data_IF_872276943596
#
_entry.id   IF_872276943596
#
_cell.length_a   1.000
_cell.length_b   1.000
_cell.length_c   1.000
_cell.angle_alpha   90.00
_cell.angle_beta   90.00
_cell.angle_gamma   90.00
#
_symmetry.space_group_name_H-M   'P 1'
#
loop_
_entity.id
_entity.type
_entity.pdbx_description
1 polymer ?
#
# COMPACT_ATOMS: atom_id res chain seq x y z
N UNK A 1 9.27 -21.66 10.03
CA UNK A 1 7.99 -21.19 9.56
C UNK A 1 7.42 -19.64 10.03
N UNK A 2 7.87 -18.88 8.98
CA UNK A 2 7.77 -17.37 9.17
C UNK A 2 6.35 -17.05 8.98
N UNK A 3 6.23 -17.26 10.94
CA UNK A 3 4.81 -16.46 11.14
C UNK A 3 5.06 -15.07 10.98
N UNK A 4 5.06 -14.60 9.66
CA UNK A 4 4.73 -12.93 10.32
C UNK A 4 3.22 -12.90 10.61
N UNK A 5 3.97 -12.04 12.55
CA UNK A 5 2.56 -11.63 12.71
C UNK A 5 1.88 -10.18 11.97
N UNK A 6 0.50 -10.29 11.46
CA UNK A 6 -0.27 -8.96 11.43
C UNK A 6 -0.47 -8.34 12.25
N UNK A 7 -0.43 -7.31 12.58
CA UNK A 7 -0.89 -6.21 13.15
C UNK A 7 -1.47 -5.20 12.52
N UNK A 8 -2.77 -5.21 12.81
CA UNK A 8 -3.36 -3.87 13.41
C UNK A 8 -2.87 -2.93 14.31
N UNK A 9 -2.62 -1.95 13.47
CA UNK A 9 -2.31 -0.82 13.98
C UNK A 9 -3.37 -0.08 15.09
N UNK A 10 -3.34 0.16 16.22
CA UNK A 10 -3.96 1.08 16.95
C UNK A 10 -4.24 2.34 16.28
N UNK A 11 -5.34 2.86 15.59
CA UNK A 11 -5.46 4.33 15.16
C UNK A 11 -5.06 5.68 16.23
N UNK A 12 -4.53 5.17 16.82
CA UNK A 12 -3.94 6.31 18.42
C UNK A 12 -2.28 6.54 17.93
N UNK A 13 -1.72 6.14 16.61
CA UNK A 13 -0.73 6.51 16.39
C UNK A 13 -0.44 8.04 15.96
N UNK A 14 -0.91 9.22 17.06
CA UNK A 14 -0.93 10.57 16.67
C UNK A 14 -0.08 10.95 15.63
N UNK A 15 1.27 10.39 15.56
CA UNK A 15 1.98 11.07 14.48
C UNK A 15 1.64 10.44 12.88
N UNK A 16 1.08 9.23 12.36
CA UNK A 16 1.09 8.72 11.67
C UNK A 16 -0.18 9.68 11.03
N UNK A 17 -1.50 9.89 11.99
CA UNK A 17 -2.99 10.44 10.99
C UNK A 17 -2.09 11.91 10.80
N UNK A 18 -1.35 12.68 11.78
CA UNK A 18 -0.98 13.81 11.43
C UNK A 18 -0.23 13.81 10.60
N UNK A 19 0.77 12.92 9.82
CA UNK A 19 1.08 12.87 8.71
C UNK A 19 0.56 12.28 7.24
N UNK A 20 -0.54 12.00 7.69
CA UNK A 20 -2.12 11.83 6.81
C UNK A 20 -2.56 13.19 6.50
N UNK A 21 -2.96 13.93 7.67
CA UNK A 21 -3.62 14.91 7.89
C UNK A 21 -2.55 16.32 6.43
N UNK A 22 -1.48 15.78 6.95
CA UNK A 22 -0.81 17.26 6.72
C UNK A 22 0.16 17.07 5.23
N UNK A 23 -0.19 15.80 4.82
CA UNK A 23 0.20 15.18 3.31
C UNK A 23 -1.03 15.26 2.46
N UNK A 24 -2.23 15.50 2.96
CA UNK A 24 -3.98 15.32 2.23
C UNK A 24 -3.91 16.93 2.20
N UNK A 25 -3.23 18.14 3.60
CA UNK A 25 -3.31 19.96 3.31
C UNK A 25 -2.53 19.76 1.91
N UNK A 26 -0.98 19.75 1.74
CA UNK A 26 -0.35 19.87 1.16
C UNK A 26 -0.67 19.64 -0.69
N UNK A 27 -1.50 18.57 -0.45
CA UNK A 27 -2.37 17.88 -2.21
C UNK A 27 -3.33 18.98 -2.48
N UNK A 28 -3.85 19.20 -0.93
CA UNK A 28 -5.23 20.30 -1.24
C UNK A 28 -4.59 21.93 -2.10
N UNK A 29 -3.70 22.18 -1.24
CA UNK A 29 -2.99 23.34 -1.35
C UNK A 29 -2.23 23.35 -2.96
N UNK A 30 -1.96 22.77 -3.12
CA UNK A 30 -0.95 21.96 -4.58
C UNK A 30 -2.28 22.28 -5.13
N UNK A 31 -3.61 22.67 -5.41
CA UNK A 31 -4.84 22.68 -6.38
C UNK A 31 -5.70 21.48 -6.45
N UNK A 32 -5.34 20.33 -5.76
CA UNK A 32 -6.26 18.72 -5.86
C UNK A 32 -7.30 18.92 -5.02
N UNK A 33 -8.16 18.82 -5.81
CA UNK A 33 -9.38 19.05 -4.64
C UNK A 33 -9.79 17.13 -4.88
N UNK A 34 -9.84 16.95 -3.58
CA UNK A 34 -10.53 15.65 -3.44
C UNK A 34 -12.27 15.29 -3.46
N UNK A 35 -12.61 14.71 -4.61
CA UNK A 35 -13.84 14.47 -4.95
C UNK A 35 -14.58 12.93 -4.53
N UNK A 36 -15.46 13.40 -3.48
CA UNK A 36 -15.96 11.72 -3.35
C UNK A 36 -17.12 11.68 -4.62
N UNK A 37 -16.75 11.02 -5.79
CA UNK A 37 -17.43 10.09 -6.92
C UNK A 37 -18.99 9.29 -6.52
N UNK A 38 -18.92 8.46 -5.27
CA UNK A 38 -19.70 7.40 -4.78
C UNK A 38 -21.22 8.15 -4.19
N UNK A 39 -21.76 7.98 -3.60
CA UNK A 39 -22.99 8.06 -2.51
C UNK A 39 -24.17 6.71 -2.57
N UNK A 40 -24.27 7.36 -1.42
CA UNK A 40 -25.53 6.27 -1.02
C UNK A 40 -26.81 7.26 -1.35
N UNK A 41 -27.86 6.43 -2.23
CA UNK A 41 -29.11 7.72 -2.54
C UNK A 41 -30.22 6.29 -1.80
N UNK A 42 -31.73 6.77 -1.35
CA UNK A 42 -32.74 5.92 -1.05
C UNK A 42 -33.71 6.07 -2.19
N UNK A 43 -34.08 5.20 -3.04
CA UNK A 43 -34.87 4.81 -3.90
C UNK A 43 -36.24 4.29 -3.89
N UNK A 44 -37.38 4.89 -3.69
CA UNK A 44 -38.66 3.97 -3.45
C UNK A 44 -39.53 4.19 -4.53
N UNK A 45 -39.78 3.22 -5.21
CA UNK A 45 -40.45 2.63 -6.53
C UNK A 45 -42.33 2.30 -6.27
N UNK A 46 -43.09 2.53 -6.96
CA UNK A 46 -44.47 1.95 -7.10
C UNK A 46 -44.30 0.40 -7.16
N UNK A 47 -44.55 -1.04 -6.36
CA UNK A 47 -44.74 -2.03 -6.59
C UNK A 47 -45.86 -1.93 -7.93
N UNK A 48 -45.47 -3.52 -8.86
CA UNK A 48 -45.44 -3.57 -10.20
C UNK A 48 -46.97 -3.76 -9.75
N UNK A 49 -48.12 -4.08 -10.96
CA UNK A 49 -49.09 -4.10 -10.79
C UNK A 49 -50.22 -5.03 -11.94
N UNK A 50 -51.04 -5.57 -12.20
CA UNK A 50 -51.51 -5.76 -13.77
C UNK A 50 -51.58 -4.78 -14.49
N UNK A 51 -52.12 -3.51 -13.84
CA UNK A 51 -52.19 -2.36 -14.84
C UNK A 51 -50.51 -1.31 -14.83
N UNK A 52 -50.06 -2.13 -14.03
CA UNK A 52 -48.35 -1.69 -14.14
C UNK A 52 -47.30 -2.35 -14.56
N UNK A 53 -47.01 -2.27 -15.55
CA UNK A 53 -46.13 -3.87 -16.22
C UNK A 53 -44.93 -3.20 -16.96
N UNK A 54 -44.60 -2.29 -15.91
CA UNK A 54 -42.92 -1.85 -15.88
C UNK A 54 -41.90 -2.77 -15.64
N UNK A 55 -41.12 -2.82 -16.29
CA UNK A 55 -39.79 -3.78 -15.80
C UNK A 55 -39.22 -3.54 -14.73
N UNK A 56 -38.25 -4.16 -13.64
CA UNK A 56 -37.83 -3.99 -12.55
C UNK A 56 -36.39 -2.73 -13.02
N UNK A 57 -35.68 -3.09 -14.09
CA UNK A 57 -34.96 -2.49 -14.47
C UNK A 57 -35.22 -1.06 -14.95
N UNK A 58 -36.67 -1.12 -15.99
CA UNK A 58 -36.59 0.77 -15.99
C UNK A 58 -37.02 1.37 -15.00
N UNK A 59 -37.96 0.77 -14.10
CA UNK A 59 -38.63 1.20 -12.41
C UNK A 59 -37.64 1.54 -11.74
N UNK A 60 -36.11 0.87 -11.57
CA UNK A 60 -35.58 1.40 -10.88
C UNK A 60 -34.60 2.86 -11.52
N UNK A 61 -33.94 2.38 -12.71
CA UNK A 61 -33.60 2.97 -13.89
C UNK A 61 -34.22 4.89 -13.43
N UNK A 62 -35.42 5.22 -13.68
CA UNK A 62 -36.46 6.14 -14.10
C UNK A 62 -35.99 6.28 -12.22
N UNK A 63 -36.29 5.52 -11.13
CA UNK A 63 -36.62 6.23 -9.63
C UNK A 63 -34.73 6.93 -9.51
N UNK A 64 -34.09 6.29 -10.43
CA UNK A 64 -32.74 6.27 -10.09
C UNK A 64 -32.22 7.94 -10.67
N UNK A 65 -32.43 8.38 -11.57
CA UNK A 65 -32.83 9.27 -12.61
C UNK A 65 -33.73 10.37 -12.25
N UNK A 66 -34.88 10.37 -11.44
CA UNK A 66 -35.61 11.28 -10.36
C UNK A 66 -34.91 12.31 -9.37
N UNK A 67 -34.02 10.81 -8.78
CA UNK A 67 -33.08 11.51 -7.65
C UNK A 67 -31.96 11.90 -7.34
N UNK A 68 -31.18 11.50 -8.93
CA UNK A 68 -30.05 11.64 -9.23
C UNK A 68 -29.93 13.23 -10.52
N UNK A 69 -31.23 13.74 -10.70
CA UNK A 69 -31.32 14.54 -12.03
C UNK A 69 -30.47 14.35 -13.08
N UNK A 70 -30.64 13.22 -13.40
CA UNK A 70 -29.71 12.73 -15.05
C UNK A 70 -30.85 11.92 -15.66
N UNK A 71 -30.73 12.05 -16.60
CA UNK A 71 -30.86 11.31 -17.83
C UNK A 71 -30.26 9.84 -18.35
N UNK A 72 -29.03 9.50 -17.61
CA UNK A 72 -28.38 8.81 -17.91
C UNK A 72 -27.84 7.77 -16.80
N UNK A 73 -28.49 6.68 -16.60
CA UNK A 73 -27.91 6.13 -15.58
C UNK A 73 -27.80 4.49 -16.11
N UNK A 74 -26.76 4.00 -15.64
CA UNK A 74 -26.83 2.53 -16.49
C UNK A 74 -26.73 1.52 -14.83
N UNK A 75 -27.48 0.44 -15.10
CA UNK A 75 -27.17 -0.46 -14.48
C UNK A 75 -26.60 -1.88 -14.54
N UNK A 76 -25.16 -1.96 -13.95
CA UNK A 76 -24.34 -3.16 -14.76
C UNK A 76 -25.29 -4.80 -14.58
N UNK A 77 -25.50 -5.66 -15.78
CA UNK A 77 -25.88 -6.76 -15.55
C UNK A 77 -25.51 -7.87 -14.23
N UNK A 78 -24.20 -6.71 -13.90
CA UNK A 78 -24.32 -8.34 -12.36
C UNK A 78 -24.84 -7.29 -11.45
N UNK A 79 -25.63 -5.93 -10.84
CA UNK A 79 -26.39 -5.81 -10.17
C UNK A 79 -28.06 -6.23 -10.58
N UNK A 80 -28.31 -6.17 -11.98
CA UNK A 80 -29.29 -6.81 -12.69
C UNK A 80 -29.85 -8.18 -11.65
N UNK A 81 -28.78 -8.81 -11.97
CA UNK A 81 -28.79 -10.51 -11.39
C UNK A 81 -29.50 -10.69 -10.20
N UNK A 82 -29.52 -9.90 -8.79
CA UNK A 82 -30.37 -10.53 -8.09
C UNK A 82 -31.47 -9.37 -7.24
N UNK A 83 -31.28 -7.98 -8.40
CA UNK A 83 -32.33 -6.89 -8.47
C UNK A 83 -33.98 -7.16 -8.37
N UNK A 84 -34.07 -8.25 -8.84
CA UNK A 84 -35.61 -8.53 -8.98
C UNK A 84 -35.94 -9.01 -7.59
N UNK A 85 -35.34 -10.07 -6.83
CA UNK A 85 -35.52 -10.73 -5.74
C UNK A 85 -34.95 -9.45 -5.07
N UNK A 86 -34.36 -8.32 -4.44
CA UNK A 86 -34.43 -6.98 -3.68
C UNK A 86 -35.12 -6.37 -3.92
N UNK A 87 -35.27 -6.01 -4.78
CA UNK A 87 -36.85 -5.05 -4.78
C UNK A 87 -38.06 -5.66 -4.07
N UNK A 88 -38.24 -7.21 -4.38
CA UNK A 88 -39.38 -7.42 -4.02
C UNK A 88 -39.32 -8.20 -2.86
N UNK A 89 -38.08 -7.92 -1.94
CA UNK A 89 -38.14 -8.30 -0.59
C UNK A 89 -37.93 -7.03 0.30
N UNK A 90 -37.70 -5.95 -0.22
CA UNK A 90 -37.95 -4.43 0.63
C UNK A 90 -39.26 -3.74 0.03
N UNK A 91 -39.83 -4.30 -1.09
CA UNK A 91 -41.29 -3.75 -0.99
C UNK A 91 -40.78 -2.31 -1.91
N UNK A 92 -40.15 -2.72 -3.17
CA UNK A 92 -39.90 -1.48 -3.52
C UNK A 92 -39.17 -0.56 -3.27
N UNK A 93 -38.99 0.05 -1.67
CA UNK A 93 -38.01 0.71 -1.07
C UNK A 93 -36.65 0.17 -1.16
N UNK A 94 -35.53 0.99 -1.05
CA UNK A 94 -34.22 0.66 -1.15
C UNK A 94 -33.02 1.67 -1.18
N UNK A 95 -32.20 1.14 -1.03
CA UNK A 95 -30.72 2.22 -0.85
C UNK A 95 -29.89 1.82 -2.06
N UNK A 96 -29.55 2.45 -3.16
CA UNK A 96 -28.49 1.99 -4.14
C UNK A 96 -27.27 3.18 -3.65
N UNK A 97 -26.21 1.97 -3.68
CA UNK A 97 -24.87 2.58 -3.97
C UNK A 97 -24.67 3.36 -5.70
N UNK A 98 -24.05 4.36 -5.24
CA UNK A 98 -24.12 4.71 -6.84
C UNK A 98 -22.05 5.49 -7.05
N UNK A 99 -22.34 5.42 -8.41
CA UNK A 99 -21.14 6.27 -8.51
C UNK A 99 -21.40 7.03 -9.89
N UNK A 100 -20.90 8.56 -9.66
CA UNK A 100 -21.04 9.61 -9.90
C UNK A 100 -20.16 10.11 -10.86
N UNK A 101 -20.16 10.23 -12.57
CA UNK A 101 -19.28 9.73 -13.68
C UNK A 101 -19.52 11.26 -13.91
N UNK A 102 -19.03 12.32 -15.47
CA UNK A 102 -18.70 13.48 -15.62
C UNK A 102 -20.51 13.61 -16.38
N UNK A 103 -20.87 12.43 -17.16
CA UNK A 103 -22.43 12.33 -17.64
C UNK A 103 -23.41 11.78 -17.48
N UNK A 104 -22.80 10.18 -16.30
CA UNK A 104 -23.76 9.56 -16.37
C UNK A 104 -23.56 9.19 -14.53
N UNK A 105 -24.71 8.53 -14.07
CA UNK A 105 -24.76 7.41 -12.74
C UNK A 105 -25.05 5.94 -13.10
N UNK A 106 -24.07 5.35 -12.62
CA UNK A 106 -23.85 4.03 -12.54
C UNK A 106 -24.51 3.07 -11.16
N UNK A 107 -24.92 2.38 -11.35
CA UNK A 107 -25.67 2.21 -10.09
C UNK A 107 -24.65 0.82 -9.85
N UNK A 108 -24.23 0.80 -8.57
CA UNK A 108 -23.04 -0.33 -8.12
C UNK A 108 -23.98 -0.88 -6.92
N UNK A 109 -24.87 -1.31 -6.64
CA UNK A 109 -25.36 -2.12 -5.37
C UNK A 109 -26.52 -1.60 -5.26
N UNK A 110 -27.33 -2.65 -4.68
CA UNK A 110 -28.85 -2.41 -4.20
C UNK A 110 -29.01 -3.04 -3.25
N UNK A 111 -29.43 -2.86 -1.98
CA UNK A 111 -29.56 -2.74 -0.59
C UNK A 111 -31.00 -2.28 0.06
N UNK A 112 -31.13 -3.40 0.99
CA UNK A 112 -32.35 -2.87 2.01
C UNK A 112 -31.98 -1.68 2.85
N UNK A 113 -33.15 -1.01 3.44
CA UNK A 113 -32.83 0.35 4.22
C UNK A 113 -32.37 -0.41 5.78
N UNK A 114 -32.49 -1.50 6.14
CA UNK A 114 -32.05 -2.26 7.47
C UNK A 114 -30.49 -2.53 7.24
N UNK A 115 -29.80 -1.93 6.10
CA UNK A 115 -27.99 -2.31 6.17
C UNK A 115 -27.57 -0.80 6.40
N UNK A 116 -26.83 -0.65 7.46
CA UNK A 116 -26.00 0.24 7.41
C UNK A 116 -25.00 0.40 6.31
N UNK A 117 -25.32 0.88 5.70
CA UNK A 117 -24.10 1.18 4.24
C UNK A 117 -22.90 1.72 4.73
N UNK A 118 -21.82 1.87 4.62
CA UNK A 118 -20.91 2.93 4.05
C UNK A 118 -19.73 2.85 3.12
N UNK A 119 -19.91 3.43 2.24
CA UNK A 119 -19.31 3.89 1.27
C UNK A 119 -17.66 3.68 1.49
N UNK A 120 -17.02 2.40 1.76
CA UNK A 120 -15.82 2.73 1.73
C UNK A 120 -14.50 2.41 0.37
N UNK A 121 -13.35 2.94 0.54
CA UNK A 121 -12.01 2.44 -0.43
C UNK A 121 -10.96 2.07 0.58
N UNK A 122 -10.21 1.23 -0.52
CA UNK A 122 -9.06 0.77 0.32
C UNK A 122 -7.70 0.80 -0.66
N UNK A 123 -7.02 1.57 0.40
CA UNK A 123 -5.74 1.84 -0.02
C UNK A 123 -4.40 0.92 0.26
N UNK A 124 -3.84 0.72 -0.76
CA UNK A 124 -2.62 -0.85 -0.34
C UNK A 124 -1.63 -0.49 -0.95
N UNK A 125 -0.34 -0.65 -0.38
CA UNK A 125 1.23 -0.24 -0.61
C UNK A 125 1.03 -2.06 -0.68
N UNK A 126 2.04 -2.14 -1.65
CA UNK A 126 2.49 -3.46 -2.22
C UNK A 126 3.92 -3.63 -2.16
N UNK A 127 4.51 -3.65 -1.41
CA UNK A 127 5.92 -3.28 -1.10
C UNK A 127 6.67 -4.81 -1.75
N UNK A 128 8.21 -5.20 -1.86
CA UNK A 128 8.71 -5.99 -1.68
C UNK A 128 8.77 -6.99 -0.44
N UNK A 129 8.87 -6.50 0.48
CA UNK A 129 9.15 -7.09 1.69
C UNK A 129 8.05 -7.30 2.60
N UNK A 130 6.99 -5.99 2.51
CA UNK A 130 5.98 -5.81 3.50
C UNK A 130 4.71 -5.44 2.47
N UNK A 131 3.54 -5.28 2.94
CA UNK A 131 1.95 -4.48 2.33
C UNK A 131 1.27 -4.03 3.86
N UNK A 132 0.98 -2.56 3.42
CA UNK A 132 0.46 -2.02 4.01
C UNK A 132 -1.15 -1.46 3.44
N UNK A 133 -1.91 -1.45 4.74
CA UNK A 133 -3.29 -1.05 4.05
C UNK A 133 -4.10 -0.60 4.81
N UNK A 134 -5.00 0.85 4.32
CA UNK A 134 -5.60 1.70 5.01
C UNK A 134 -7.65 1.36 4.69
N UNK A 135 -8.52 1.07 5.30
CA UNK A 135 -9.73 1.09 5.04
C UNK A 135 -10.24 2.84 5.48
N UNK A 136 -10.63 3.59 4.28
CA UNK A 136 -11.08 5.05 4.28
C UNK A 136 -12.48 4.82 3.89
N UNK A 137 -13.18 6.20 4.60
CA UNK A 137 -14.52 5.93 4.75
C UNK A 137 -14.94 7.25 3.43
N UNK A 138 -15.01 7.07 2.20
CA UNK A 138 -15.24 7.65 1.37
C UNK A 138 -16.29 8.73 1.17
N UNK A 139 -16.95 9.13 2.21
CA UNK A 139 -17.75 9.94 2.42
C UNK A 139 -17.33 11.22 3.09
N UNK A 140 -15.98 10.85 3.74
CA UNK A 140 -15.70 11.34 5.14
C UNK A 140 -14.38 11.61 4.96
N UNK A 141 -13.31 10.93 4.44
CA UNK A 141 -12.02 10.80 4.03
C UNK A 141 -10.88 9.96 5.11
N UNK A 142 -12.23 9.22 6.29
CA UNK A 142 -11.74 9.56 7.51
C UNK A 142 -11.03 7.57 7.60
N UNK A 143 -10.04 7.72 8.14
CA UNK A 143 -9.17 6.43 8.42
C UNK A 143 -9.90 5.12 9.21
N UNK A 144 -10.45 4.23 8.45
CA UNK A 144 -11.99 3.13 9.81
C UNK A 144 -10.49 2.52 10.37
N UNK A 145 -9.42 1.86 9.53
CA UNK A 145 -8.42 0.60 10.07
C UNK A 145 -7.48 1.00 9.08
N UNK A 146 -5.76 0.67 9.81
CA UNK A 146 -5.06 0.72 9.43
C UNK A 146 -4.60 -1.20 9.61
N UNK A 147 -3.68 -1.54 8.51
CA UNK A 147 -2.72 -2.77 9.11
C UNK A 147 -1.53 -3.00 7.97
N UNK A 148 -0.69 -3.53 8.58
CA UNK A 148 0.37 -4.14 7.60
C UNK A 148 0.73 -5.23 8.06
N UNK A 149 1.55 -6.07 6.71
CA UNK A 149 2.10 -7.38 7.23
C UNK A 149 3.50 -7.67 6.25
N UNK A 150 3.90 -9.24 6.44
CA UNK A 150 4.81 -9.28 5.01
C UNK A 150 4.22 -9.66 4.01
N UNK A 151 5.01 -9.22 2.78
CA UNK A 151 4.40 -10.05 1.22
C UNK A 151 4.94 -11.70 1.84
N UNK A 152 4.09 -12.50 1.60
CA UNK A 152 3.89 -13.88 1.26
C UNK A 152 4.78 -14.29 0.32
N UNK A 153 5.25 -13.59 -0.72
CA UNK A 153 6.09 -13.83 -2.08
C UNK A 153 6.99 -13.89 -1.59
N UNK A 154 8.12 -13.33 -0.32
CA UNK A 154 9.41 -13.43 0.28
C UNK A 154 10.26 -14.65 0.07
N UNK A 155 9.00 -16.13 0.77
CA UNK A 155 9.54 -17.20 0.54
C UNK A 155 9.89 -18.38 -1.05
N UNK A 156 9.75 -17.12 -1.99
CA UNK A 156 9.64 -17.17 -3.51
C UNK A 156 10.58 -16.80 -4.35
N UNK A 157 10.84 -15.80 -3.70
CA UNK A 157 12.32 -14.61 -3.84
C UNK A 157 12.00 -13.36 -2.84
N UNK A 158 13.47 -13.13 -2.44
CA UNK A 158 13.61 -12.36 -1.36
C UNK A 158 13.70 -11.11 -1.83
N UNK A 159 13.72 -10.98 -3.27
CA UNK A 159 13.32 -9.71 -4.44
C UNK A 159 12.89 -9.77 -5.65
N UNK A 160 12.77 -8.44 -6.04
CA UNK A 160 12.39 -8.54 -7.51
C UNK A 160 12.54 -9.90 -8.60
N UNK A 161 14.08 -9.51 -9.40
CA UNK A 161 14.25 -10.86 -9.86
C UNK A 161 13.88 -12.25 -9.89
N UNK A 162 14.62 -12.59 -8.52
CA UNK A 162 14.06 -14.03 -8.08
C UNK A 162 12.58 -14.64 -8.61
N UNK A 163 12.00 -13.16 -7.60
CA UNK A 163 10.31 -13.23 -7.99
C UNK A 163 9.98 -13.89 -9.20
N UNK A 164 10.54 -12.88 -10.26
CA UNK A 164 10.49 -12.99 -11.56
C UNK A 164 10.30 -14.34 -12.13
N UNK A 165 12.07 -14.96 -12.04
CA UNK A 165 12.40 -16.09 -12.02
C UNK A 165 11.34 -17.12 -11.96
N UNK A 166 11.20 -16.97 -10.77
CA UNK A 166 10.23 -18.18 -10.03
C UNK A 166 8.66 -17.87 -10.45
N UNK A 167 7.92 -16.76 -11.15
CA UNK A 167 7.34 -16.56 -12.00
C UNK A 167 7.04 -17.58 -13.40
N UNK A 168 8.34 -17.10 -14.15
CA UNK A 168 8.39 -17.99 -15.80
C UNK A 168 8.04 -19.88 -15.08
N UNK A 169 8.26 -20.03 -13.95
CA UNK A 169 8.43 -21.24 -14.06
C UNK A 169 6.85 -21.94 -14.30
N UNK A 170 6.65 -23.34 -14.95
CA UNK A 170 5.18 -23.53 -14.69
C UNK A 170 4.28 -23.64 -13.14
N UNK A 171 3.57 -23.01 -13.42
CA UNK A 171 2.81 -22.59 -12.44
C UNK A 171 2.95 -21.15 -11.70
N UNK A 172 4.28 -21.36 -11.73
CA UNK A 172 4.81 -20.23 -10.63
C UNK A 172 4.22 -18.77 -10.38
N UNK A 173 3.95 -18.32 -11.47
CA UNK A 173 2.70 -16.85 -12.01
C UNK A 173 1.59 -16.85 -11.28
N UNK A 174 1.11 -18.20 -11.25
CA UNK A 174 -0.19 -18.57 -9.99
C UNK A 174 -0.12 -18.48 -8.83
N UNK A 175 1.09 -19.49 -8.51
CA UNK A 175 1.94 -19.17 -6.94
C UNK A 175 2.14 -17.91 -6.20
N UNK A 176 2.79 -16.97 -7.44
CA UNK A 176 3.21 -15.72 -7.00
C UNK A 176 1.80 -14.98 -6.59
N UNK A 177 0.62 -15.26 -7.45
CA UNK A 177 -0.24 -14.38 -7.72
C UNK A 177 -1.14 -14.61 -6.31
N UNK A 178 -1.22 -16.19 -6.06
CA UNK A 178 -1.75 -16.87 -4.53
C UNK A 178 -1.46 -15.88 -3.33
N UNK A 179 -0.02 -16.38 -3.52
CA UNK A 179 0.82 -15.66 -2.16
C UNK A 179 0.50 -14.58 -1.66
N UNK A 180 0.15 -13.20 -2.67
CA UNK A 180 -0.12 -11.86 -2.70
C UNK A 180 -1.90 -11.64 -2.29
N UNK A 181 -2.37 -12.69 -3.01
CA UNK A 181 -4.03 -11.97 -2.93
C UNK A 181 -4.51 -12.63 -2.11
N UNK A 182 -4.30 -14.67 -1.49
CA UNK A 182 -4.82 -15.37 -0.99
C UNK A 182 -4.13 -15.51 0.48
N UNK A 183 -3.34 -14.93 0.72
CA UNK A 183 -2.03 -15.28 1.66
C UNK A 183 -1.79 -14.32 2.43
N UNK A 184 -1.71 -13.16 1.67
CA UNK A 184 -1.12 -12.09 2.57
C UNK A 184 -2.81 -10.95 2.22
N UNK A 185 -3.67 -10.43 1.11
CA UNK A 185 -4.23 -9.06 1.24
C UNK A 185 -5.68 -10.31 1.43
N UNK A 186 -5.88 -10.87 1.58
CA UNK A 186 -7.82 -11.44 1.67
C UNK A 186 -7.26 -11.34 3.49
N UNK A 187 -6.26 -12.39 4.22
CA UNK A 187 -6.33 -12.10 5.32
C UNK A 187 -6.06 -11.03 5.95
N UNK A 188 -5.37 -10.21 5.45
CA UNK A 188 -5.71 -8.54 5.88
C UNK A 188 -6.78 -7.61 5.78
N UNK A 189 -7.16 -7.85 5.01
CA UNK A 189 -8.69 -7.01 4.75
C UNK A 189 -9.81 -7.94 5.39
N UNK A 190 -9.66 -9.05 6.25
CA UNK A 190 -10.47 -9.87 6.84
C UNK A 190 -10.31 -9.24 8.22
N UNK A 191 -9.19 -9.04 8.56
CA UNK A 191 -8.48 -9.05 9.90
C UNK A 191 -8.67 -7.38 10.24
N UNK A 192 -8.72 -6.34 9.42
CA UNK A 192 -9.15 -4.43 9.05
C UNK A 192 -10.68 -4.50 9.13
N UNK A 193 -11.35 -5.11 8.33
CA UNK A 193 -12.91 -5.11 8.43
C UNK A 193 -13.59 -5.70 9.66
N UNK A 194 -12.75 -6.76 10.36
CA UNK A 194 -12.96 -7.46 11.61
C UNK A 194 -12.95 -6.20 13.33
N UNK A 195 -11.93 -5.61 12.67
CA UNK A 195 -11.28 -4.49 13.56
C UNK A 195 -12.39 -3.31 13.56
N UNK A 196 -12.46 -2.75 12.43
CA UNK A 196 -13.28 -1.75 12.16
C UNK A 196 -14.99 -1.96 11.91
N UNK A 197 -15.13 -3.07 12.71
CA UNK A 197 -16.83 -3.46 11.82
C UNK A 197 -17.20 -3.18 10.71
N UNK A 198 -16.57 -3.31 9.86
CA UNK A 198 -16.94 -2.80 8.10
C UNK A 198 -17.02 -4.36 7.62
N UNK A 199 -18.04 -4.14 6.97
CA UNK A 199 -18.44 -5.50 5.62
C UNK A 199 -17.12 -5.30 4.43
N UNK A 200 -16.99 -6.09 3.88
CA UNK A 200 -15.81 -6.52 3.00
C UNK A 200 -16.59 -6.09 1.65
N UNK A 201 -17.86 -6.13 1.21
CA UNK A 201 -18.83 -5.72 0.77
C UNK A 201 -19.08 -4.29 0.07
N UNK A 202 -18.86 -3.51 1.12
CA UNK A 202 -18.70 -1.87 1.59
C UNK A 202 -17.71 -1.31 0.96
N UNK A 203 -16.39 -2.05 1.20
CA UNK A 203 -15.46 -1.64 0.11
C UNK A 203 -15.34 -1.84 -1.34
N UNK A 204 -15.68 -0.48 -1.95
CA UNK A 204 -16.40 -0.35 -3.49
C UNK A 204 -15.54 0.09 -4.66
N UNK A 205 -13.88 0.18 -4.22
CA UNK A 205 -12.84 0.84 -4.43
C UNK A 205 -11.68 0.37 -3.70
N UNK A 206 -10.42 -0.38 -4.61
CA UNK A 206 -9.31 -0.84 -4.10
C UNK A 206 -7.90 0.38 -5.01
N UNK A 207 -7.19 1.34 -4.73
CA UNK A 207 -6.35 1.57 -4.94
C UNK A 207 -5.00 1.05 -4.69
N UNK A 208 -4.14 0.79 -5.66
CA UNK A 208 -2.84 -0.15 -4.98
C UNK A 208 -1.40 0.73 -6.28
N UNK A 209 -0.70 0.87 -5.12
CA UNK A 209 0.68 1.38 -5.18
C UNK A 209 1.63 0.07 -5.26
N UNK A 210 2.52 -0.12 -5.72
CA UNK A 210 3.40 -0.86 -5.88
C UNK A 210 4.37 -0.84 -6.63
N UNK A 211 5.79 -1.29 -6.77
CA UNK A 211 7.09 -1.53 -7.97
C UNK A 211 6.37 -1.94 -9.17
N UNK A 212 6.73 -2.17 -10.73
CA UNK A 212 6.23 -2.81 -11.66
C UNK A 212 6.07 -4.15 -11.69
N UNK A 213 7.26 -4.87 -10.73
CA UNK A 213 7.07 -6.19 -11.03
C UNK A 213 6.18 -6.55 -9.11
N UNK A 214 5.66 -5.91 -8.54
CA UNK A 214 4.56 -6.56 -7.92
C UNK A 214 3.58 -6.01 -8.50
N UNK A 215 2.89 -5.05 -9.02
CA UNK A 215 1.99 -4.48 -9.97
C UNK A 215 1.32 -5.80 -10.71
N UNK A 216 2.44 -6.77 -11.82
CA UNK A 216 2.54 -7.55 -12.59
C UNK A 216 2.05 -8.83 -11.78
N UNK A 217 2.81 -9.10 -10.76
CA UNK A 217 2.59 -10.07 -10.30
C UNK A 217 1.33 -10.38 -9.53
N UNK A 218 0.73 -8.85 -8.65
CA UNK A 218 -0.67 -9.17 -8.24
C UNK A 218 -1.60 -9.32 -9.65
N UNK A 219 -1.66 -8.64 -10.62
CA UNK A 219 -2.99 -9.43 -11.57
C UNK A 219 -2.42 -10.62 -12.74
N UNK A 220 -1.35 -11.25 -12.41
CA UNK A 220 -0.97 -12.57 -13.02
C UNK A 220 -0.27 -12.40 -14.38
N UNK A 221 0.22 -11.31 -14.97
CA UNK A 221 0.48 -11.19 -15.99
C UNK A 221 2.04 -11.71 -15.79
N UNK A 222 2.56 -11.87 -17.61
CA UNK A 222 3.63 -12.29 -17.60
C UNK A 222 4.88 -11.17 -17.64
N UNK A 223 5.99 -11.49 -16.33
CA UNK A 223 6.57 -10.70 -16.16
C UNK A 223 8.21 -10.39 -16.57
N UNK A 224 8.28 -11.40 -17.04
CA UNK A 224 10.11 -11.71 -17.76
C UNK A 224 11.08 -10.70 -18.66
N UNK A 225 9.85 -9.74 -19.10
CA UNK A 225 10.56 -8.73 -19.76
C UNK A 225 10.46 -7.47 -18.90
N UNK A 226 10.14 -7.79 -17.91
CA UNK A 226 10.78 -6.59 -16.81
C UNK A 226 12.41 -6.51 -16.52
N UNK A 227 13.07 -7.36 -16.92
CA UNK A 227 13.81 -7.92 -16.40
C UNK A 227 15.03 -8.35 -17.22
N UNK A 228 14.39 -8.40 -18.53
CA UNK A 228 15.14 -8.81 -19.98
C UNK A 228 15.13 -7.26 -20.72
N UNK A 229 16.02 -7.11 -21.31
CA UNK A 229 16.67 -6.06 -22.45
C UNK A 229 15.32 -6.66 -23.51
N UNK A 230 14.82 -4.93 -23.92
CA UNK A 230 14.94 -4.34 -23.41
C UNK A 230 13.63 -3.52 -22.40
N UNK A 231 14.08 -4.40 -21.60
CA UNK A 231 12.88 -4.17 -20.05
C UNK A 231 11.43 -3.51 -20.62
N UNK A 232 11.00 -4.03 -21.01
CA UNK A 232 9.78 -3.55 -21.24
C UNK A 232 8.35 -4.45 -20.65
N UNK A 233 7.94 -3.42 -19.75
CA UNK A 233 7.06 -4.01 -19.06
C UNK A 233 5.52 -4.49 -19.88
N UNK A 234 4.29 -5.45 -19.72
CA UNK A 234 3.33 -5.78 -20.18
C UNK A 234 2.38 -4.69 -19.97
N UNK A 235 2.32 -3.82 -18.96
CA UNK A 235 1.41 -2.53 -19.17
C UNK A 235 2.48 -1.45 -17.71
N UNK A 236 1.65 -0.04 -18.52
CA UNK A 236 1.98 0.98 -17.28
C UNK A 236 1.00 1.27 -16.18
N UNK A 237 -0.28 0.71 -17.20
CA UNK A 237 -1.40 1.29 -16.40
C UNK A 237 -2.35 0.26 -16.74
N UNK A 238 -3.43 -0.25 -15.93
CA UNK A 238 -4.58 -0.87 -16.23
C UNK A 238 -5.50 -0.16 -16.27
N UNK A 239 -6.83 -1.08 -16.95
CA UNK A 239 -7.88 -0.31 -17.10
C UNK A 239 -8.97 -1.82 -16.68
N UNK A 240 -9.95 -1.35 -15.95
CA UNK A 240 -11.14 -2.09 -15.92
C UNK A 240 -10.91 -3.76 -15.23
N UNK A 241 -10.22 -4.12 -14.24
CA UNK A 241 -9.77 -4.80 -12.93
C UNK A 241 -10.83 -4.75 -11.84
N UNK A 242 -11.28 -5.40 -12.35
CA UNK A 242 -12.31 -5.77 -10.75
C UNK A 242 -12.03 -6.57 -9.34
N UNK A 243 -12.08 -6.53 -7.96
CA UNK A 243 -11.83 -7.38 -7.30
C UNK A 243 -11.97 -8.98 -7.56
N UNK A 244 -13.13 -9.15 -8.25
CA UNK A 244 -13.45 -11.23 -8.49
C UNK A 244 -12.28 -11.47 -9.50
N UNK A 245 -11.70 -10.68 -10.47
CA UNK A 245 -10.78 -10.73 -11.36
C UNK A 245 -9.37 -11.73 -10.88
N UNK A 246 -9.41 -10.77 -9.83
CA UNK A 246 -7.96 -11.48 -9.25
C UNK A 246 -8.12 -12.05 -8.05
N UNK A 247 -9.57 -12.15 -7.55
CA UNK A 247 -10.31 -12.64 -6.00
C UNK A 247 -10.05 -12.42 -5.29
N UNK A 248 -10.18 -10.97 -5.18
CA UNK A 248 -9.82 -10.25 -4.01
C UNK A 248 -11.50 -10.12 -3.19
N UNK A 249 -11.27 -10.64 -1.60
CA UNK A 249 -12.46 -10.95 -1.11
C UNK A 249 -13.18 -9.20 -0.50
N UNK A 250 -13.82 -8.43 -1.64
CA UNK A 250 -14.54 -7.13 -1.18
C UNK A 250 -15.72 -7.29 -1.88
N UNK A 251 -16.34 -5.91 -2.47
CA UNK A 251 -16.81 -5.96 -3.34
C UNK A 251 -16.56 -6.19 -4.44
N UNK A 252 -17.01 -6.90 -5.12
CA UNK A 252 -16.86 -8.23 -6.19
C UNK A 252 -16.46 -7.28 -7.85
N UNK A 253 -17.01 -6.24 -7.90
CA UNK A 253 -16.87 -5.39 -8.97
C UNK A 253 -16.59 -4.04 -8.14
N UNK A 254 -16.06 -4.15 -7.01
CA UNK A 254 -15.00 -3.13 -6.29
C UNK A 254 -13.75 -2.72 -7.87
N UNK A 255 -13.58 -1.67 -8.16
CA UNK A 255 -12.48 -1.42 -9.40
C UNK A 255 -11.28 -1.28 -8.43
N UNK A 256 -10.13 -1.80 -8.91
CA UNK A 256 -8.76 -1.99 -8.50
C UNK A 256 -7.66 -0.98 -9.24
N UNK A 257 -7.46 -0.09 -9.06
CA UNK A 257 -6.57 1.07 -9.35
C UNK A 257 -5.42 1.27 -9.32
N UNK A 258 -4.00 0.85 -9.73
CA UNK A 258 -2.97 0.58 -9.85
C UNK A 258 -2.15 2.38 -10.03
N UNK A 259 -1.71 2.82 -8.96
CA UNK A 259 -1.30 3.87 -9.70
C UNK A 259 0.11 3.57 -10.75
N UNK A 260 0.36 4.00 -11.54
CA UNK A 260 1.12 4.19 -12.87
C UNK A 260 2.45 3.39 -12.79
N UNK A 261 3.18 2.73 -13.22
CA UNK A 261 4.24 2.66 -13.64
C UNK A 261 5.03 3.03 -14.69
N UNK A 262 6.04 3.78 -14.31
CA UNK A 262 6.75 4.63 -15.12
C UNK A 262 8.08 3.63 -16.02
N UNK A 263 8.14 2.95 -15.82
CA UNK A 263 9.34 2.12 -16.19
C UNK A 263 9.42 0.38 -15.63
N UNK A 264 10.45 -0.12 -16.02
CA UNK A 264 10.44 -1.78 -15.22
C UNK A 264 10.78 -1.72 -13.84
N UNK A 265 11.50 -0.74 -13.09
CA UNK A 265 12.56 -0.59 -12.29
C UNK A 265 11.58 0.87 -11.40
N UNK A 266 10.87 1.65 -12.08
CA UNK A 266 10.33 2.58 -11.69
C UNK A 266 8.76 2.29 -11.29
N UNK A 267 7.85 1.99 -10.31
CA UNK A 267 7.07 1.74 -10.36
C UNK A 267 5.57 2.38 -9.73
N UNK A 268 4.97 1.79 -9.68
CA UNK A 268 3.13 2.84 -9.12
C UNK A 268 3.80 3.58 -7.46
N UNK A 269 4.66 2.81 -6.49
CA UNK A 269 4.93 3.41 -5.43
C UNK A 269 5.61 4.44 -5.59
N UNK A 270 6.38 5.07 -6.56
CA UNK A 270 7.27 6.10 -7.14
C UNK A 270 6.48 6.95 -7.01
N UNK A 271 5.55 6.59 -8.46
CA UNK A 271 4.51 7.80 -8.99
C UNK A 271 3.55 8.55 -7.72
N UNK A 272 3.08 7.34 -7.03
CA UNK A 272 2.05 7.37 -5.34
C UNK A 272 3.06 8.80 -4.82
N UNK A 273 4.48 8.31 -4.34
CA UNK A 273 5.10 9.09 -3.72
C UNK A 273 5.44 10.39 -4.11
N UNK A 274 5.48 10.42 -6.16
CA UNK A 274 6.09 11.56 -6.38
C UNK A 274 5.01 12.59 -6.42
N UNK A 275 3.29 12.14 -5.96
CA UNK A 275 2.24 12.70 -6.19
C UNK A 275 2.14 13.18 -4.97
N UNK A 276 2.14 12.39 -3.85
CA UNK A 276 2.35 12.75 -2.19
C UNK A 276 3.20 13.62 -1.74
N UNK A 277 4.43 13.85 -2.14
CA UNK A 277 4.99 15.18 -1.93
C UNK A 277 5.23 15.98 -2.43
N UNK A 278 4.34 16.11 -3.13
CA UNK A 278 3.95 17.75 -4.32
C UNK A 278 5.39 17.96 -5.05
N UNK A 279 6.15 17.27 -5.22
CA UNK A 279 7.25 17.61 -5.99
C UNK A 279 7.65 18.33 -7.20
N UNK A 280 6.13 18.10 -7.93
CA UNK A 280 5.64 18.26 -9.47
C UNK A 280 4.96 19.59 -9.14
N UNK A 281 4.64 20.52 -8.18
CA UNK A 281 4.24 21.52 -7.73
C UNK A 281 5.41 22.65 -7.44
N UNK A 282 6.63 22.18 -7.25
CA UNK A 282 7.15 22.90 -6.55
C UNK A 282 8.19 23.55 -7.41
N UNK A 283 8.50 25.48 -7.47
CA UNK A 283 9.36 25.48 -8.81
C UNK A 283 10.77 25.40 -7.87
N UNK A 284 11.34 24.72 -6.76
CA UNK A 284 12.67 24.44 -6.33
C UNK A 284 12.98 23.42 -7.20
N UNK A 285 14.06 22.90 -7.29
CA UNK A 285 14.92 21.49 -7.36
C UNK A 285 15.04 21.24 -6.02
N UNK A 286 14.03 19.72 -6.28
CA UNK A 286 13.52 18.78 -5.16
C UNK A 286 13.77 17.72 -5.23
N UNK A 287 14.26 16.51 -4.27
CA UNK A 287 14.71 15.36 -4.55
C UNK A 287 13.70 14.51 -3.37
N UNK A 288 13.24 13.61 -4.21
CA UNK A 288 11.99 12.35 -3.09
C UNK A 288 12.87 11.45 -3.56
N UNK A 289 13.47 10.25 -2.56
CA UNK A 289 14.41 9.00 -2.06
C UNK A 289 13.11 8.36 -1.23
N UNK A 290 12.87 7.06 -2.25
CA UNK A 290 12.34 6.00 -1.59
C UNK A 290 13.54 4.58 -1.33
N UNK A 291 13.65 4.65 -0.28
CA UNK A 291 14.43 3.77 0.50
C UNK A 291 13.91 2.35 0.81
N UNK A 292 14.14 1.26 0.20
CA UNK A 292 13.47 0.48 0.45
C UNK A 292 14.52 -1.03 -0.32
N UNK A 293 14.29 -2.05 -0.41
CA UNK A 293 14.69 -2.65 -1.24
C UNK A 293 15.99 -2.17 -2.65
N UNK A 294 15.17 -1.41 -3.07
CA UNK A 294 15.83 -1.05 -4.06
C UNK A 294 16.17 0.65 -3.82
N UNK A 295 16.74 1.41 -4.04
CA UNK A 295 16.51 3.37 -4.33
C UNK A 295 15.88 3.37 -5.08
N UNK A 296 15.04 3.96 -4.99
CA UNK A 296 14.30 5.38 -6.44
C UNK A 296 14.57 6.58 -6.10
N UNK A 297 14.72 6.81 -7.00
CA UNK A 297 14.88 8.57 -6.82
C UNK A 297 14.24 9.35 -7.92
N UNK A 298 13.09 10.74 -7.54
CA UNK A 298 12.88 11.73 -8.08
C UNK A 298 13.63 12.85 -8.27
N UNK A 299 13.75 13.44 -8.73
CA UNK A 299 14.53 14.79 -9.24
C UNK A 299 14.42 15.27 -10.25
N UNK A 300 13.99 16.56 -9.63
CA UNK A 300 13.11 17.88 -10.58
C UNK A 300 12.07 19.08 -9.65
N UNK A 301 11.74 19.61 -10.56
CA UNK A 301 10.53 20.31 -10.27
C UNK A 301 9.05 20.63 -10.86
N UNK A 302 8.36 21.73 -11.11
CA UNK A 302 7.04 21.67 -11.73
C UNK A 302 7.42 22.07 -13.05
N UNK A 303 8.68 21.98 -13.61
CA UNK A 303 9.12 22.05 -15.30
C UNK A 303 9.36 21.29 -15.78
N UNK A 304 9.90 19.77 -15.08
CA UNK A 304 10.39 18.52 -15.44
C UNK A 304 10.77 17.75 -14.36
N UNK A 305 10.89 16.39 -14.51
CA UNK A 305 11.34 15.28 -13.26
C UNK A 305 12.19 14.29 -13.79
N UNK A 306 12.96 13.54 -13.63
CA UNK A 306 13.49 12.50 -13.55
C UNK A 306 13.38 11.80 -12.96
N UNK A 307 14.05 10.00 -13.37
CA UNK A 307 13.51 9.15 -12.33
C UNK A 307 14.77 8.31 -12.65
N UNK A 308 15.30 7.82 -11.49
CA UNK A 308 15.99 6.63 -11.51
C UNK A 308 15.65 5.70 -10.34
N UNK A 309 16.30 4.22 -10.97
CA UNK A 309 16.44 3.03 -9.25
C UNK A 309 18.02 2.80 -9.51
N UNK A 310 18.11 2.31 -8.40
CA UNK A 310 19.39 2.08 -8.22
C UNK A 310 19.61 0.74 -6.82
N UNK A 311 20.08 -0.24 -7.11
CA UNK A 311 19.98 -1.76 -6.06
C UNK A 311 20.77 -0.99 -4.87
N UNK A 312 20.07 -0.83 -3.49
CA UNK A 312 20.26 -0.51 -2.93
C UNK A 312 20.49 -1.80 -1.79
N UNK A 313 19.94 -2.86 -2.23
CA UNK A 313 20.03 -4.05 -1.21
C UNK A 313 19.64 -3.90 -0.12
N UNK A 314 19.36 -5.23 0.60
CA UNK A 314 18.05 -5.41 1.95
C UNK A 314 18.87 -5.15 2.95
N UNK A 315 19.91 -4.58 2.91
CA UNK A 315 20.88 -3.63 3.89
C UNK A 315 20.22 -2.48 4.88
N UNK A 316 19.16 -2.04 4.31
CA UNK A 316 18.62 -1.04 4.90
C UNK A 316 17.47 -1.68 5.41
N UNK A 317 17.08 -3.09 4.79
CA UNK A 317 15.40 -3.54 5.50
C UNK A 317 16.52 -4.61 7.12
N UNK A 318 17.78 -4.40 7.06
CA UNK A 318 18.24 -5.73 7.96
C UNK A 318 18.35 -6.79 7.82
N UNK A 319 18.72 -7.00 5.85
CA UNK A 319 19.38 -8.16 5.51
C UNK A 319 20.02 -8.22 5.00
N UNK A 320 21.18 -9.32 4.88
CA UNK A 320 23.03 -9.15 4.64
C UNK A 320 23.88 -8.89 6.25
N UNK A 321 22.75 -8.29 7.04
CA UNK A 321 23.65 -7.81 7.91
C UNK A 321 23.38 -8.71 9.29
N UNK A 322 24.74 -9.31 9.99
CA UNK A 322 24.55 -10.78 11.12
C UNK A 322 24.03 -10.14 12.14
N UNK A 323 23.75 -8.87 12.37
CA UNK A 323 22.80 -8.15 13.90
C UNK A 323 21.64 -7.41 13.08
N UNK A 324 21.48 -7.55 11.86
CA UNK A 324 20.10 -6.80 11.23
C UNK A 324 18.67 -7.29 11.37
N UNK A 325 18.13 -6.67 11.44
CA UNK A 325 16.46 -6.92 11.73
C UNK A 325 15.63 -5.74 11.13
N UNK A 326 14.33 -6.29 11.25
CA UNK A 326 13.11 -5.37 10.65
C UNK A 326 12.88 -4.31 12.00
N UNK A 327 12.10 -3.19 11.61
CA UNK A 327 11.89 -2.22 12.82
C UNK A 327 10.71 -3.07 13.47
N UNK A 328 11.02 -3.96 14.39
CA UNK A 328 10.16 -4.37 15.16
C UNK A 328 10.57 -4.02 16.82
N UNK A 329 10.01 -4.47 17.86
CA UNK A 329 10.49 -4.48 18.73
C UNK A 329 11.67 -5.11 19.39
N UNK A 330 12.99 -4.14 19.93
CA UNK A 330 14.04 -5.16 19.98
C UNK A 330 15.29 -4.47 19.26
N UNK A 331 14.39 -3.60 17.73
CA UNK A 331 15.40 -3.25 17.26
C UNK A 331 16.35 -1.80 17.13
N UNK A 332 17.48 -1.29 17.10
CA UNK A 332 17.63 -0.30 17.63
C UNK A 332 17.49 0.23 16.26
N UNK A 333 17.06 1.52 16.44
CA UNK A 333 16.08 2.76 15.40
C UNK A 333 16.94 4.01 15.07
N UNK A 334 17.45 4.43 16.30
CA UNK A 334 18.90 5.42 16.25
C UNK A 334 19.84 5.49 17.07
N UNK A 335 20.82 6.01 16.87
CA UNK A 335 22.21 5.57 17.18
C UNK A 335 22.97 7.03 17.67
N UNK A 336 23.73 7.52 18.85
CA UNK A 336 24.63 8.25 19.13
C UNK A 336 25.44 8.32 19.20
N UNK A 337 26.93 8.13 18.70
CA UNK A 337 28.27 8.45 19.76
C UNK A 337 29.00 8.85 20.28
N UNK A 338 29.47 8.65 21.39
CA UNK A 338 30.36 9.80 22.00
C UNK A 338 31.62 10.15 21.11
N UNK A 339 32.49 11.11 21.03
CA UNK A 339 33.52 11.08 19.89
C UNK A 339 34.50 10.77 20.97
N UNK A 340 34.62 11.07 22.08
CA UNK A 340 36.05 10.76 23.05
C UNK A 340 35.84 9.39 23.53
N UNK A 341 34.87 8.74 24.04
CA UNK A 341 34.78 7.52 25.04
C UNK A 341 34.65 6.48 23.86
N UNK A 342 33.88 6.91 22.69
CA UNK A 342 32.87 6.00 21.53
C UNK A 342 32.39 5.31 22.28
N UNK A 343 31.41 5.45 23.44
CA UNK A 343 30.18 5.23 23.73
C UNK A 343 29.18 5.07 23.44
N UNK A 344 28.64 4.22 22.51
CA UNK A 344 26.66 4.51 22.14
C UNK A 344 25.82 4.83 23.02
N UNK A 345 25.03 5.81 22.57
CA UNK A 345 23.20 6.00 22.89
C UNK A 345 22.55 5.53 21.87
N UNK A 346 21.61 4.63 22.35
CA UNK A 346 20.77 3.70 21.22
C UNK A 346 19.28 4.30 22.12
N UNK A 347 18.29 4.32 20.92
CA UNK A 347 17.13 4.07 20.75
C UNK A 347 16.46 2.88 20.21
N UNK A 348 15.66 2.38 21.09
CA UNK A 348 15.39 0.49 20.84
C UNK A 348 13.58 0.83 20.70
N UNK A 349 13.08 0.19 20.06
CA UNK A 349 12.01 -0.01 19.67
C UNK A 349 11.33 -0.44 20.62
N UNK A 350 10.54 -0.56 21.34
CA UNK A 350 9.71 -1.36 22.17
C UNK A 350 8.93 -0.73 23.26
N UNK A 351 9.23 -1.47 24.73
CA UNK A 351 9.31 -0.57 25.84
C UNK A 351 10.00 -0.12 26.43
N UNK A 352 9.09 0.87 27.46
CA UNK A 352 10.83 1.05 28.45
C UNK A 352 11.71 -0.10 28.85
N UNK A 353 12.57 0.01 28.47
CA UNK A 353 13.64 -1.36 29.12
C UNK A 353 13.82 -2.73 28.18
N UNK A 354 13.50 -2.25 26.92
CA UNK A 354 13.34 -3.58 25.71
C UNK A 354 14.92 -3.71 25.48
N UNK A 355 15.24 -4.72 25.58
CA UNK A 355 16.76 -4.94 25.50
C UNK A 355 16.50 -4.61 23.78
N UNK A 356 17.90 -4.48 23.66
CA UNK A 356 18.74 -4.43 21.80
C UNK A 356 18.86 -6.11 21.43
N UNK A 357 17.88 -6.21 20.45
CA UNK A 357 18.38 -7.44 19.58
C UNK A 357 19.04 -7.75 18.48
N UNK A 358 18.54 -6.18 17.59
CA UNK A 358 19.36 -5.99 15.94
C UNK A 358 19.53 -4.69 16.31
N UNK A 359 19.70 -4.25 15.08
CA UNK A 359 19.58 -2.80 14.21
C UNK A 359 19.00 -3.04 12.76
N UNK A 360 17.70 -1.59 12.62
CA UNK A 360 17.24 -1.78 11.87
C UNK A 360 17.76 -1.06 11.02
N UNK A 361 17.24 -0.51 9.56
CA UNK A 361 17.29 -0.33 8.31
C UNK A 361 18.41 1.41 8.95
N UNK A 362 16.90 1.99 9.88
CA UNK A 362 17.25 3.59 10.21
C UNK A 362 18.81 3.87 11.16
N UNK A 363 18.64 2.27 12.23
CA UNK A 363 20.07 2.29 12.88
C UNK A 363 20.70 2.23 12.57
N UNK A 364 21.02 1.33 11.46
CA UNK A 364 22.18 1.08 10.50
C UNK A 364 22.79 2.28 9.71
N UNK A 365 22.06 3.37 9.30
CA UNK A 365 22.42 4.42 8.44
C UNK A 365 22.97 5.60 9.90
N UNK A 366 22.14 5.54 10.78
CA UNK A 366 22.59 6.67 11.85
C UNK A 366 24.33 5.77 12.51
N UNK A 367 24.28 4.71 12.82
CA UNK A 367 25.55 3.95 13.48
C UNK A 367 26.34 4.15 12.38
N UNK A 368 26.83 4.51 10.70
CA UNK A 368 27.25 4.28 9.98
C UNK A 368 27.61 6.30 10.04
N UNK A 369 26.91 6.66 9.78
CA UNK A 369 26.83 8.25 10.00
C UNK A 369 28.04 8.75 11.28
N UNK A 370 27.48 7.92 12.62
CA UNK A 370 27.83 8.37 13.51
C UNK A 370 29.54 7.67 14.09
N UNK A 371 29.78 6.69 13.62
CA UNK A 371 30.85 5.71 13.38
C UNK A 371 32.02 7.25 12.64
N UNK A 372 31.52 7.38 11.22
CA UNK A 372 32.29 8.21 10.36
C UNK A 372 32.54 9.65 10.93
N UNK A 373 31.23 10.58 11.47
CA UNK A 373 31.33 11.72 12.40
C UNK A 373 32.75 11.45 13.33
N UNK A 374 32.11 10.27 14.18
CA UNK A 374 33.74 10.39 15.20
C UNK A 374 34.79 9.72 14.86
N UNK A 375 35.02 9.96 13.41
CA UNK A 375 36.25 9.40 13.13
C UNK A 375 36.93 8.11 13.28
N UNK A 376 35.60 7.27 13.40
CA UNK A 376 35.98 5.70 13.87
C UNK A 376 35.98 4.96 12.27
N UNK A 377 35.55 5.27 11.79
CA UNK A 377 35.82 4.71 10.47
C UNK A 377 36.05 6.02 9.38
N UNK A 378 37.13 6.05 8.54
CA UNK A 378 37.37 6.60 7.33
C UNK A 378 36.21 6.18 6.19
N UNK A 379 36.44 7.14 5.30
CA UNK A 379 35.30 7.60 3.98
C UNK A 379 35.51 6.39 2.74
N UNK A 380 36.39 5.32 3.41
CA UNK A 380 36.63 4.31 2.96
C UNK A 380 35.61 2.90 3.78
N UNK A 381 35.02 3.79 4.66
CA UNK A 381 34.31 2.75 5.37
C UNK A 381 35.21 1.76 6.66
N UNK A 382 36.25 2.25 6.67
CA UNK A 382 37.93 1.41 6.95
C UNK A 382 37.68 2.05 8.73
N UNK A 383 38.25 0.90 9.43
CA UNK A 383 38.36 1.44 10.74
C UNK A 383 39.88 1.90 11.49
N UNK A 384 39.84 2.99 11.98
CA UNK A 384 40.67 3.89 12.19
C UNK A 384 41.30 3.96 13.58
N UNK A 385 40.48 3.81 14.37
CA UNK A 385 40.24 4.07 15.55
C UNK A 385 40.50 3.11 16.26
N UNK A 386 41.27 2.25 17.50
CA UNK A 386 41.37 1.79 18.18
C UNK A 386 40.55 2.28 19.74
N UNK A 387 40.32 1.11 20.22
CA UNK A 387 39.86 0.96 21.83
C UNK A 387 38.35 0.06 22.17
N UNK A 388 38.07 -0.03 23.22
CA UNK A 388 36.99 -0.42 23.92
C UNK A 388 36.28 -1.57 23.27
N UNK A 389 35.72 -1.07 22.13
CA UNK A 389 34.18 -0.70 21.13
C UNK A 389 34.37 -1.80 20.14
N UNK A 390 35.94 -0.95 19.43
CA UNK A 390 36.42 -1.63 18.21
C UNK A 390 37.23 -2.76 18.34
N UNK A 391 37.14 -4.30 17.72
CA UNK A 391 38.11 -5.14 17.23
C UNK A 391 38.29 -5.39 16.23
N UNK A 392 39.33 -5.82 16.30
CA UNK A 392 40.04 -6.61 14.70
C UNK A 392 40.23 -8.24 14.86
N UNK A 393 39.68 -9.06 13.81
CA UNK A 393 39.70 -10.04 13.85
C UNK A 393 41.47 -10.68 13.22
N UNK A 394 41.80 -11.48 12.89
CA UNK A 394 43.12 -12.39 12.64
C UNK A 394 43.53 -11.76 11.14
N UNK A 395 42.54 -11.04 10.66
CA UNK A 395 42.69 -10.85 8.88
C UNK A 395 42.26 -8.99 9.00
N UNK A 396 42.44 -8.50 10.04
CA UNK A 396 42.40 -7.20 10.11
C UNK A 396 41.07 -6.59 10.08
N UNK A 397 40.16 -6.96 9.66
CA UNK A 397 38.68 -6.31 9.73
C UNK A 397 38.08 -6.08 11.05
N UNK A 398 37.70 -5.31 11.07
CA UNK A 398 37.29 -4.33 11.78
C UNK A 398 35.94 -4.36 11.95
N UNK A 399 35.42 -4.15 13.63
CA UNK A 399 34.16 -4.29 13.94
C UNK A 399 33.67 -3.18 14.89
N UNK A 400 32.83 -2.68 14.91
CA UNK A 400 32.56 -1.97 15.83
C UNK A 400 31.25 -2.89 16.95
N UNK A 401 31.74 -3.01 18.96
CA UNK A 401 30.82 -3.35 19.53
C UNK A 401 29.55 -2.48 19.89
N UNK A 402 28.81 -2.53 19.06
CA UNK A 402 26.96 -1.83 19.61
C UNK A 402 26.80 -2.01 21.15
N UNK A 403 26.64 -3.34 21.57
CA UNK A 403 26.01 -3.86 22.93
C UNK A 403 27.01 -5.06 23.41
N UNK A 404 27.80 -4.84 24.24
CA UNK A 404 28.25 -6.47 24.73
C UNK A 404 26.92 -6.92 25.67
N UNK A 405 27.44 -8.45 25.88
CA UNK A 405 26.54 -9.38 25.75
C UNK A 405 26.25 -9.85 27.26
N UNK A 406 26.85 -8.64 28.32
CA UNK A 406 26.67 -8.53 29.53
C UNK A 406 25.86 -7.00 29.93
N UNK A 407 25.55 -6.51 29.26
CA UNK A 407 24.35 -5.36 29.24
C UNK A 407 23.15 -6.36 28.53
#
# INVERSE_FOLDING_TARGET
AYKSRMKVADLDSAKEIEIFERTKADVEEAGIVFKNDMDVIRVTMKEPTLDDTMPDLERLTWAVEEVCGTERVKVPFTVMKNMAETLRKYKFDVQCVIRRGKDKVEVLDILGLDEDVRVCGLAVDIGTTSVAALIIDMQTGTILAKASTGNGQIRYGADVINRIIEAVKPGGRKKLQDAIVKETLNPLIAEMCAASKIKASHIYRMCVAGNTTMNHLLVGVYSDPIRMEPYIPTFYETTNVHAQDLGIHIFPHARIIMAPNIGSYVGGDITAGTFASCIWTRPTMSLFIDLGTNGELVFGNEEFMMSCACSAGPAFEGGDISCGMRATDGAIEACSIDKETMEPTLSIIGDPGQKAVGVCGSGIIDLISELFRCGIINPKGKFVREGKRVRFDKYGMGSYVIVFQED
#
